data_IF_309217945768
#
_entry.id   IF_309217945768
#
_cell.length_a   1.000
_cell.length_b   1.000
_cell.length_c   1.000
_cell.angle_alpha   90.00
_cell.angle_beta   90.00
_cell.angle_gamma   90.00
#
_symmetry.space_group_name_H-M   'P 1'
#
loop_
_entity.id
_entity.type
_entity.pdbx_description
1 polymer ?
#
# COMPACT_ATOMS: atom_id res chain seq x y z
N UNK A 1 42.05 -27.69 32.85
CA UNK A 1 40.77 -27.92 31.45
C UNK A 1 40.22 -26.12 31.18
N UNK A 2 41.19 -25.33 30.48
CA UNK A 2 40.49 -24.14 29.36
C UNK A 2 38.91 -24.55 29.31
N UNK A 3 38.14 -23.87 29.85
CA UNK A 3 36.49 -23.70 29.20
C UNK A 3 36.37 -22.79 28.11
N UNK A 4 36.49 -23.25 27.00
CA UNK A 4 36.26 -22.01 25.54
C UNK A 4 34.83 -22.20 25.52
N UNK A 5 34.84 -20.20 26.39
CA UNK A 5 33.06 -19.75 25.90
C UNK A 5 33.03 -19.50 24.43
N UNK A 6 32.64 -20.64 23.83
CA UNK A 6 31.99 -20.12 22.56
C UNK A 6 30.68 -19.09 22.60
N UNK A 7 31.21 -18.15 22.13
CA UNK A 7 30.12 -17.16 22.23
C UNK A 7 29.83 -17.31 21.23
N UNK A 8 27.98 -17.48 20.86
CA UNK A 8 27.11 -17.14 19.63
C UNK A 8 27.13 -16.38 19.24
N UNK A 9 27.96 -15.94 18.11
CA UNK A 9 27.67 -14.70 17.30
C UNK A 9 26.67 -14.87 16.38
N UNK A 10 25.41 -14.12 16.72
CA UNK A 10 24.16 -14.65 16.38
C UNK A 10 24.40 -13.33 15.04
N UNK A 11 23.82 -13.92 13.39
CA UNK A 11 24.83 -13.26 12.60
C UNK A 11 24.08 -11.69 12.62
N UNK A 12 24.56 -10.79 11.98
CA UNK A 12 24.06 -9.59 12.09
C UNK A 12 22.88 -9.42 11.03
N UNK A 13 22.76 -10.88 10.05
CA UNK A 13 21.96 -10.93 9.58
C UNK A 13 20.53 -10.67 9.87
N UNK A 14 20.06 -10.86 10.87
CA UNK A 14 18.93 -11.13 11.29
C UNK A 14 18.48 -9.55 11.89
N UNK A 15 19.21 -8.24 11.75
CA UNK A 15 18.59 -7.30 12.32
C UNK A 15 19.00 -6.46 10.65
N UNK A 16 19.46 -6.84 9.62
CA UNK A 16 19.46 -6.15 8.53
C UNK A 16 18.11 -6.49 7.89
N UNK A 17 17.61 -7.74 8.02
CA UNK A 17 16.02 -8.28 7.10
C UNK A 17 15.34 -7.29 7.48
N UNK A 18 14.80 -6.97 9.02
CA UNK A 18 13.08 -6.07 8.80
C UNK A 18 13.71 -4.45 8.79
N UNK A 19 14.54 -4.39 8.01
CA UNK A 19 14.73 -3.15 8.11
C UNK A 19 15.38 -2.69 6.79
N UNK A 20 15.98 -3.88 5.69
CA UNK A 20 16.01 -4.03 4.27
C UNK A 20 13.93 -4.44 3.83
N UNK A 21 13.54 -5.01 4.79
CA UNK A 21 11.85 -4.91 4.46
C UNK A 21 11.60 -3.29 4.89
N UNK A 22 11.89 -2.72 5.33
CA UNK A 22 11.21 -1.40 5.86
C UNK A 22 11.94 -0.50 4.81
N UNK A 23 12.89 -0.67 4.59
CA UNK A 23 13.75 0.17 3.06
C UNK A 23 12.92 -0.09 1.41
N UNK A 24 12.52 -1.71 1.31
CA UNK A 24 11.61 -1.77 0.58
C UNK A 24 10.57 -1.44 0.19
N UNK A 25 9.52 -1.87 1.70
CA UNK A 25 8.25 -0.90 1.46
C UNK A 25 8.14 0.52 1.72
N UNK A 26 9.11 1.15 2.04
CA UNK A 26 9.29 2.89 1.89
C UNK A 26 9.40 3.05 0.50
N UNK A 27 10.42 2.51 -0.30
CA UNK A 27 10.39 2.90 -1.94
C UNK A 27 9.81 2.78 -2.57
N UNK A 28 8.45 1.58 -2.42
CA UNK A 28 7.54 1.67 -3.45
C UNK A 28 6.24 2.46 -3.38
N UNK A 29 6.45 3.10 -2.18
CA UNK A 29 5.15 4.47 -2.04
C UNK A 29 5.78 5.64 -3.04
N UNK A 30 7.08 6.06 -3.33
CA UNK A 30 7.60 6.83 -4.19
C UNK A 30 8.03 6.58 -5.81
N UNK A 31 7.56 5.09 -6.06
CA UNK A 31 7.70 4.69 -6.76
C UNK A 31 6.03 4.37 -8.10
N UNK A 32 5.18 4.24 -7.22
CA UNK A 32 3.79 4.36 -7.61
C UNK A 32 2.88 5.36 -8.48
N UNK A 33 3.73 6.94 -8.45
CA UNK A 33 3.68 8.26 -8.83
C UNK A 33 4.00 8.39 -10.21
N UNK A 34 5.14 7.45 -10.79
CA UNK A 34 5.34 8.01 -11.99
C UNK A 34 5.65 6.59 -12.97
N UNK A 35 4.39 6.01 -13.74
CA UNK A 35 4.57 5.37 -15.12
C UNK A 35 3.30 5.74 -15.71
N UNK A 36 3.00 6.49 -15.98
CA UNK A 36 1.80 6.69 -17.59
C UNK A 36 2.80 7.48 -18.18
N UNK A 37 3.68 6.85 -19.40
CA UNK A 37 3.56 7.33 -20.38
C UNK A 37 3.75 6.54 -21.91
N UNK A 38 2.67 6.34 -22.52
CA UNK A 38 2.29 5.70 -23.88
C UNK A 38 3.74 6.07 -24.65
N UNK A 39 4.38 4.70 -25.41
CA UNK A 39 5.18 5.03 -26.89
C UNK A 39 4.63 4.30 -27.89
N UNK A 40 3.69 5.25 -29.11
CA UNK A 40 3.59 4.91 -30.46
C UNK A 40 4.45 5.53 -31.40
N UNK A 41 4.82 5.22 -31.94
CA UNK A 41 5.63 5.69 -33.50
C UNK A 41 7.01 5.30 -33.55
N UNK A 42 7.63 4.21 -35.12
CA UNK A 42 7.52 4.61 -36.19
C UNK A 42 7.28 3.24 -37.01
N UNK A 43 7.31 3.01 -38.28
CA UNK A 43 7.36 3.61 -39.31
C UNK A 43 7.87 2.44 -40.11
N UNK A 44 7.51 1.95 -40.68
CA UNK A 44 7.78 1.32 -42.46
C UNK A 44 7.09 1.12 -43.57
N UNK A 45 7.72 1.66 -44.72
CA UNK A 45 7.18 1.74 -46.03
C UNK A 45 6.10 0.36 -46.63
N UNK A 46 5.60 1.10 -47.67
CA UNK A 46 5.38 0.31 -48.73
C UNK A 46 4.82 0.88 -50.11
N UNK A 47 4.90 1.44 -51.04
CA UNK A 47 4.63 1.60 -52.48
C UNK A 47 3.29 1.19 -53.12
N UNK A 48 3.07 2.12 -53.94
CA UNK A 48 2.06 2.39 -55.33
C UNK A 48 0.76 1.60 -55.42
N UNK A 49 0.01 2.19 -55.77
CA UNK A 49 -1.28 1.97 -57.54
C UNK A 49 -1.65 3.41 -57.74
N UNK A 50 -1.76 4.02 -59.20
CA UNK A 50 -2.68 4.55 -59.56
C UNK A 50 -4.37 4.01 -59.88
N UNK A 51 -5.48 4.24 -59.45
CA UNK A 51 -6.64 4.02 -60.01
C UNK A 51 -8.10 5.19 -59.46
N UNK A 52 -8.76 4.99 -60.18
CA UNK A 52 -9.73 6.04 -60.66
C UNK A 52 -10.78 6.47 -59.76
N UNK A 53 -11.15 7.75 -60.17
CA UNK A 53 -12.03 8.43 -59.47
C UNK A 53 -13.47 7.67 -60.10
N UNK A 54 -14.06 6.75 -59.29
CA UNK A 54 -15.66 6.36 -59.11
C UNK A 54 -16.35 7.38 -58.59
N UNK A 55 -17.64 7.51 -59.49
CA UNK A 55 -18.47 8.49 -58.78
C UNK A 55 -19.96 8.11 -57.40
N UNK A 56 -19.47 7.10 -56.77
CA UNK A 56 -20.19 6.43 -56.06
C UNK A 56 -20.15 7.38 -54.17
N UNK A 57 -19.08 8.19 -54.47
CA UNK A 57 -19.12 9.02 -52.94
C UNK A 57 -19.33 10.22 -52.83
N UNK A 58 -20.43 10.87 -53.90
CA UNK A 58 -20.74 11.66 -53.89
C UNK A 58 -22.28 12.26 -53.03
N UNK A 59 -23.02 10.47 -52.89
CA UNK A 59 -24.23 10.68 -51.87
C UNK A 59 -23.63 9.93 -51.05
N UNK A 60 -22.07 9.19 -50.54
CA UNK A 60 -22.13 9.39 -49.12
C UNK A 60 -21.83 10.37 -47.87
N UNK A 61 -21.43 11.96 -48.88
CA UNK A 61 -21.24 12.87 -48.09
C UNK A 61 -22.24 13.98 -47.74
N UNK A 62 -23.63 13.70 -48.52
CA UNK A 62 -24.89 13.98 -48.65
C UNK A 62 -25.86 13.86 -47.34
N UNK A 63 -25.46 13.05 -46.88
CA UNK A 63 -26.15 12.16 -46.13
C UNK A 63 -25.29 12.48 -44.39
N UNK A 64 -24.33 13.51 -44.48
CA UNK A 64 -23.29 13.28 -43.19
C UNK A 64 -23.84 14.94 -42.25
N UNK A 65 -24.58 15.23 -42.82
CA UNK A 65 -25.17 16.70 -42.15
C UNK A 65 -26.60 16.84 -41.51
N UNK A 66 -26.82 15.80 -41.26
CA UNK A 66 -28.10 15.93 -40.34
C UNK A 66 -28.11 14.58 -39.54
N UNK A 67 -27.97 14.87 -38.42
CA UNK A 67 -28.33 13.84 -36.74
C UNK A 67 -27.01 12.63 -36.62
N UNK A 68 -26.06 12.96 -36.22
CA UNK A 68 -26.10 12.25 -34.99
C UNK A 68 -25.10 13.42 -33.79
N UNK A 69 -26.11 14.14 -33.13
CA UNK A 69 -26.16 14.81 -31.80
C UNK A 69 -24.85 13.64 -31.31
N UNK A 70 -23.59 14.28 -30.67
CA UNK A 70 -22.70 13.09 -30.00
C UNK A 70 -23.02 11.98 -29.22
N UNK A 71 -23.74 11.31 -28.84
CA UNK A 71 -24.09 10.52 -27.83
C UNK A 71 -23.25 9.35 -27.78
N UNK A 72 -22.38 10.24 -26.91
CA UNK A 72 -21.15 9.79 -26.08
C UNK A 72 -21.89 10.11 -24.87
N UNK A 73 -22.71 9.25 -23.96
CA UNK A 73 -23.23 9.16 -22.53
C UNK A 73 -22.02 8.48 -21.58
N UNK A 74 -20.82 9.13 -22.05
CA UNK A 74 -19.68 8.95 -21.53
C UNK A 74 -19.39 9.48 -19.74
N UNK A 75 -20.49 10.80 -20.24
CA UNK A 75 -20.45 12.01 -18.65
C UNK A 75 -21.60 11.19 -18.13
N UNK A 76 -22.15 10.67 -17.60
CA UNK A 76 -23.20 10.38 -16.76
C UNK A 76 -23.37 11.27 -16.25
N UNK A 77 -24.47 12.43 -16.20
CA UNK A 77 -25.26 13.23 -15.36
C UNK A 77 -25.35 12.54 -13.88
N UNK A 78 -24.78 11.82 -13.35
CA UNK A 78 -25.29 11.32 -11.97
C UNK A 78 -24.31 10.84 -11.30
N UNK A 79 -22.44 11.33 -11.50
CA UNK A 79 -21.43 10.66 -11.37
C UNK A 79 -21.76 11.05 -9.60
N UNK A 80 -22.54 11.50 -9.20
CA UNK A 80 -22.15 11.62 -7.45
C UNK A 80 -23.09 10.02 -6.77
N UNK A 81 -24.28 9.34 -7.92
CA UNK A 81 -24.93 8.21 -7.64
C UNK A 81 -23.22 7.28 -7.36
N UNK A 82 -22.44 7.62 -8.56
CA UNK A 82 -21.70 6.51 -8.57
C UNK A 82 -20.38 6.23 -8.17
N UNK A 83 -19.99 7.90 -7.75
CA UNK A 83 -18.87 8.17 -6.37
C UNK A 83 -19.01 9.31 -5.57
N UNK A 84 -19.96 8.45 -4.79
CA UNK A 84 -20.20 9.58 -3.83
C UNK A 84 -18.81 10.49 -3.27
N UNK A 85 -19.26 11.57 -2.52
CA UNK A 85 -18.36 12.58 -1.57
C UNK A 85 -17.94 11.33 -0.30
N UNK A 86 -16.76 11.29 0.13
CA UNK A 86 -16.52 10.31 0.98
C UNK A 86 -16.29 11.45 2.16
N UNK A 87 -16.96 11.13 3.81
CA UNK A 87 -16.62 11.95 4.73
C UNK A 87 -15.23 11.44 5.19
N UNK A 88 -14.11 12.53 5.55
CA UNK A 88 -12.40 12.62 6.06
C UNK A 88 -12.95 11.89 7.17
N UNK A 89 -13.70 12.57 8.14
CA UNK A 89 -13.86 12.23 10.11
C UNK A 89 -13.89 10.61 9.70
N UNK A 90 -14.81 9.96 9.11
CA UNK A 90 -15.99 8.41 8.68
C UNK A 90 -14.41 8.05 8.44
N UNK A 91 -13.50 8.51 7.58
CA UNK A 91 -12.07 7.62 6.79
C UNK A 91 -11.46 7.54 7.91
N UNK A 92 -11.39 8.36 9.06
CA UNK A 92 -10.56 8.37 10.69
C UNK A 92 -10.94 7.19 11.48
N UNK A 93 -12.06 7.78 11.66
CA UNK A 93 -12.38 6.37 12.47
C UNK A 93 -12.71 5.19 12.25
N UNK A 94 -12.98 4.85 11.06
CA UNK A 94 -12.56 3.65 10.23
C UNK A 94 -11.09 2.88 10.75
N UNK A 95 -10.23 3.79 10.79
CA UNK A 95 -8.76 3.60 10.91
C UNK A 95 -8.73 3.26 12.11
N UNK A 96 -9.56 4.34 12.86
CA UNK A 96 -8.97 4.21 14.53
C UNK A 96 -9.56 2.33 15.06
N UNK A 97 -10.68 2.26 14.49
CA UNK A 97 -11.25 0.82 14.94
C UNK A 97 -9.91 -0.27 14.16
N UNK A 98 -10.07 0.07 13.13
CA UNK A 98 -9.37 -1.34 12.30
C UNK A 98 -8.47 -0.72 11.52
N UNK A 99 -6.88 -1.55 11.39
CA UNK A 99 -6.09 -0.57 10.49
C UNK A 99 -6.42 -1.22 8.79
N UNK A 100 -5.84 -0.16 7.65
CA UNK A 100 -5.84 -0.24 6.48
C UNK A 100 -7.92 0.25 6.40
N UNK A 101 -9.16 0.31 7.75
CA UNK A 101 -10.13 0.44 7.00
C UNK A 101 -10.52 1.57 6.43
N UNK A 102 -10.13 2.72 7.23
CA UNK A 102 -10.29 4.27 6.06
C UNK A 102 -9.52 3.97 4.57
N UNK A 103 -8.74 3.82 4.64
CA UNK A 103 -8.13 3.50 3.21
C UNK A 103 -8.87 3.01 2.35
N UNK A 104 -9.36 1.36 2.65
CA UNK A 104 -10.39 0.62 2.07
C UNK A 104 -11.39 1.39 1.59
N UNK A 105 -11.85 2.33 2.73
CA UNK A 105 -13.25 3.15 2.48
C UNK A 105 -13.19 4.21 1.36
N UNK A 106 -11.63 4.73 1.25
CA UNK A 106 -11.66 5.53 0.28
C UNK A 106 -11.31 4.81 -0.65
N UNK A 107 -11.19 3.91 -1.29
CA UNK A 107 -11.03 2.90 -2.53
C UNK A 107 -9.38 1.95 -2.53
N UNK A 108 -8.95 2.98 -1.76
CA UNK A 108 -7.20 2.48 -1.72
C UNK A 108 -6.91 1.17 -0.91
N UNK A 109 -7.29 0.11 -1.42
CA UNK A 109 -7.50 -0.94 -1.28
C UNK A 109 -5.64 -1.51 -0.81
N UNK A 110 -4.79 -1.64 -2.04
CA UNK A 110 -3.18 -1.65 -1.50
C UNK A 110 -2.94 -1.00 -0.45
N UNK A 111 -2.81 0.27 0.20
CA UNK A 111 -2.45 1.17 1.21
C UNK A 111 -3.31 0.08 2.56
N UNK A 112 -4.61 -0.16 2.44
CA UNK A 112 -5.32 -1.07 3.36
C UNK A 112 -4.83 -1.97 3.84
N UNK A 113 -4.73 -3.04 2.61
CA UNK A 113 -3.45 -4.45 2.41
C UNK A 113 -2.47 -3.96 3.27
N UNK A 114 -1.51 -3.02 2.59
CA UNK A 114 -0.54 -3.10 3.64
C UNK A 114 -0.43 -2.68 5.09
N UNK A 115 -1.45 -1.14 5.36
CA UNK A 115 -1.96 -1.43 6.90
C UNK A 115 -1.84 -2.70 7.71
N UNK A 116 -3.13 -3.36 7.14
CA UNK A 116 -3.51 -4.31 7.69
C UNK A 116 -2.63 -5.52 8.18
N UNK A 117 -1.95 -5.65 7.30
CA UNK A 117 -0.74 -6.96 7.45
C UNK A 117 0.81 -6.62 8.00
N UNK A 118 0.90 -5.59 7.89
CA UNK A 118 2.10 -5.09 8.93
C UNK A 118 1.80 -5.08 10.01
N UNK A 119 0.74 -4.29 10.31
CA UNK A 119 0.55 -4.11 11.99
C UNK A 119 -0.01 -5.67 12.35
N UNK A 120 -0.85 -6.19 11.77
CA UNK A 120 -1.14 -7.63 11.77
C UNK A 120 0.12 -8.28 12.53
N UNK A 121 1.26 -7.90 11.59
CA UNK A 121 2.40 -8.74 11.56
C UNK A 121 3.20 -8.75 12.66
N UNK A 122 3.83 -6.90 12.98
CA UNK A 122 4.03 -6.80 14.26
C UNK A 122 3.63 -6.71 15.64
N UNK A 123 2.21 -6.76 15.71
CA UNK A 123 1.42 -7.28 16.98
C UNK A 123 1.64 -8.46 16.82
N UNK A 124 1.99 -9.60 16.44
CA UNK A 124 1.60 -11.26 15.98
C UNK A 124 3.18 -10.94 16.48
N UNK A 125 3.76 -10.78 16.30
CA UNK A 125 5.36 -10.84 16.45
C UNK A 125 5.51 -10.26 18.10
N UNK A 126 5.20 -9.03 18.17
CA UNK A 126 4.97 -8.28 19.71
C UNK A 126 4.31 -10.07 21.23
N UNK A 127 3.02 -10.33 20.55
CA UNK A 127 2.95 -10.89 21.23
C UNK A 127 3.27 -12.22 21.68
N UNK A 128 4.20 -12.44 20.31
CA UNK A 128 5.02 -13.78 20.07
C UNK A 128 5.94 -13.94 21.51
N UNK A 129 6.99 -13.07 20.82
CA UNK A 129 8.04 -12.39 22.21
C UNK A 129 7.64 -12.11 23.56
N UNK A 130 6.22 -11.40 24.07
CA UNK A 130 5.63 -11.90 25.04
C UNK A 130 5.54 -12.55 25.72
N UNK A 131 4.98 -13.39 25.11
CA UNK A 131 4.54 -14.76 25.63
C UNK A 131 5.94 -15.95 25.93
N UNK A 132 7.10 -15.65 25.02
CA UNK A 132 7.99 -16.22 25.13
C UNK A 132 8.86 -15.52 26.48
N UNK A 133 8.99 -14.31 26.61
CA UNK A 133 9.40 -13.30 27.58
C UNK A 133 8.93 -14.23 29.01
N UNK A 134 7.50 -13.94 28.88
CA UNK A 134 6.70 -15.05 30.24
C UNK A 134 6.92 -15.71 30.50
N UNK A 135 7.22 -17.12 29.63
CA UNK A 135 7.64 -18.19 29.52
C UNK A 135 8.72 -18.46 30.29
N UNK A 136 10.11 -17.97 29.81
CA UNK A 136 11.14 -17.79 30.60
C UNK A 136 11.51 -17.20 32.24
N UNK A 137 10.46 -15.80 32.28
CA UNK A 137 10.51 -15.96 33.13
C UNK A 137 9.52 -15.95 34.63
N UNK A 138 8.95 -17.36 33.94
CA UNK A 138 8.16 -18.82 34.91
C UNK A 138 8.99 -19.73 35.09
N UNK A 139 10.33 -19.70 34.25
CA UNK A 139 11.09 -20.58 34.69
C UNK A 139 12.80 -20.25 35.50
N UNK A 140 12.38 -19.18 36.00
CA UNK A 140 13.59 -18.32 36.92
C UNK A 140 13.83 -19.03 38.10
N UNK A 141 13.18 -20.01 38.74
CA UNK A 141 13.26 -20.92 39.39
C UNK A 141 13.75 -22.03 39.71
N UNK A 142 14.74 -22.51 38.28
CA UNK A 142 15.20 -23.46 38.34
C UNK A 142 16.38 -22.89 38.29
N UNK A 143 17.85 -23.33 39.32
CA UNK A 143 18.71 -23.11 39.91
C UNK A 143 20.17 -23.67 38.74
N UNK A 144 19.60 -24.67 38.08
CA UNK A 144 20.43 -26.06 37.32
C UNK A 144 19.88 -25.63 35.57
N UNK A 145 19.03 -24.83 35.53
CA UNK A 145 18.46 -24.46 34.44
C UNK A 145 17.50 -25.57 33.94
N UNK A 146 16.86 -25.47 33.13
CA UNK A 146 15.41 -26.05 31.84
C UNK A 146 15.76 -26.39 30.65
N UNK A 147 14.37 -27.35 30.24
CA UNK A 147 14.59 -28.11 29.05
C UNK A 147 13.52 -27.25 28.11
N UNK A 148 13.95 -26.40 27.31
CA UNK A 148 13.15 -25.41 26.34
C UNK A 148 11.98 -26.08 25.32
N UNK A 149 10.91 -27.10 25.49
CA UNK A 149 10.31 -27.76 24.85
C UNK A 149 10.06 -26.72 23.76
N UNK A 150 9.95 -26.03 23.58
CA UNK A 150 10.19 -25.16 21.73
C UNK A 150 11.33 -25.71 20.83
N UNK A 151 12.25 -25.20 21.39
CA UNK A 151 13.69 -25.84 21.12
C UNK A 151 14.08 -27.04 21.17
N UNK A 152 13.58 -28.17 22.46
CA UNK A 152 14.66 -29.06 22.17
C UNK A 152 15.72 -28.73 23.37
N UNK A 153 16.54 -27.74 23.55
CA UNK A 153 17.50 -27.41 23.88
C UNK A 153 17.50 -27.05 25.64
N UNK A 154 18.32 -27.60 26.13
CA UNK A 154 18.65 -27.50 27.63
C UNK A 154 19.13 -26.35 27.70
N UNK A 155 18.19 -25.30 28.35
CA UNK A 155 19.32 -23.84 29.36
C UNK A 155 19.37 -23.88 30.24
N UNK A 156 20.86 -23.43 30.71
CA UNK A 156 20.99 -22.85 31.91
C UNK A 156 20.15 -21.15 32.04
N UNK A 157 20.47 -21.32 33.60
CA UNK A 157 19.67 -20.24 34.17
C UNK A 157 20.14 -19.04 33.24
N UNK A 158 21.16 -18.82 33.24
CA UNK A 158 21.80 -17.76 32.96
C UNK A 158 21.43 -17.52 31.30
N UNK A 159 21.55 -18.32 30.04
CA UNK A 159 20.77 -18.54 29.20
C UNK A 159 19.04 -18.00 29.11
N UNK A 160 18.50 -18.60 29.66
CA UNK A 160 17.12 -18.44 29.76
C UNK A 160 16.98 -17.12 30.28
N UNK A 161 17.69 -16.31 31.02
CA UNK A 161 17.32 -14.70 31.68
C UNK A 161 17.79 -14.15 30.19
N UNK A 162 19.16 -14.43 29.90
CA UNK A 162 19.48 -13.71 28.34
C UNK A 162 17.72 -13.39 27.37
N UNK A 163 17.97 -15.07 27.00
CA UNK A 163 16.63 -15.64 26.09
C UNK A 163 15.44 -14.35 26.55
N UNK A 164 15.16 -14.44 27.75
CA UNK A 164 14.01 -13.31 27.99
C UNK A 164 14.30 -12.05 28.11
N UNK A 165 15.14 -11.39 28.49
CA UNK A 165 15.79 -9.91 28.23
C UNK A 165 15.44 -9.43 26.51
N UNK A 166 16.06 -10.80 25.57
CA UNK A 166 15.95 -10.48 24.25
C UNK A 166 14.71 -10.47 23.67
N UNK A 167 14.02 -11.29 24.33
CA UNK A 167 12.36 -11.48 23.66
C UNK A 167 11.55 -10.33 24.25
N UNK A 168 11.94 -9.45 25.39
CA UNK A 168 11.19 -8.74 26.54
C UNK A 168 11.85 -7.50 25.41
N UNK A 169 13.09 -7.07 24.85
CA UNK A 169 13.44 -6.24 24.32
C UNK A 169 12.79 -6.22 22.69
N UNK A 170 12.77 -7.51 22.16
CA UNK A 170 11.96 -7.48 20.89
C UNK A 170 10.52 -7.03 21.01
N UNK A 171 9.93 -7.75 21.88
CA UNK A 171 8.27 -7.20 22.24
C UNK A 171 7.99 -6.08 22.59
N UNK A 172 8.75 -5.29 22.92
CA UNK A 172 8.61 -3.89 23.16
C UNK A 172 9.19 -3.09 21.86
N UNK A 173 9.75 -3.14 21.22
CA UNK A 173 10.44 -3.27 19.83
C UNK A 173 8.99 -3.02 18.46
N UNK A 174 8.54 -4.38 18.44
CA UNK A 174 7.49 -4.57 17.52
C UNK A 174 6.32 -4.41 18.12
N UNK A 175 6.08 -3.65 19.67
CA UNK A 175 4.62 -2.94 19.88
C UNK A 175 4.85 -1.85 19.34
N UNK A 176 5.76 -0.85 19.81
CA UNK A 176 6.11 0.58 19.75
C UNK A 176 5.68 0.67 18.11
N UNK A 177 6.60 -0.36 17.19
CA UNK A 177 6.35 -0.09 15.10
C UNK A 177 5.16 -0.38 15.24
N UNK A 178 4.41 -1.05 16.10
CA UNK A 178 2.86 -1.38 15.68
C UNK A 178 1.72 -0.65 15.91
N UNK A 179 1.96 0.18 16.98
CA UNK A 179 1.19 1.68 17.69
C UNK A 179 2.03 2.68 16.50
N UNK A 180 3.08 2.75 16.47
CA UNK A 180 3.71 4.20 14.98
C UNK A 180 2.76 3.74 14.06
N UNK A 181 3.10 2.43 13.29
CA UNK A 181 2.28 1.99 12.15
C UNK A 181 0.94 2.14 12.28
N UNK A 182 0.04 2.23 13.35
CA UNK A 182 -1.05 2.14 13.62
C UNK A 182 -1.67 3.90 14.14
N UNK A 183 -0.84 4.64 14.59
CA UNK A 183 -1.02 6.30 14.74
C UNK A 183 -0.77 6.82 13.07
N UNK A 184 0.33 6.21 12.54
CA UNK A 184 0.25 6.79 10.96
C UNK A 184 -0.84 6.24 9.88
N UNK A 185 -1.39 5.25 10.16
CA UNK A 185 -2.90 4.37 9.55
C UNK A 185 -3.76 5.48 9.59
N UNK A 186 -3.63 6.34 10.84
CA UNK A 186 -5.06 7.12 11.33
C UNK A 186 -5.08 8.22 10.99
N UNK A 187 -3.84 9.04 10.86
CA UNK A 187 -3.42 10.26 9.90
C UNK A 187 -3.18 9.94 8.75
N UNK A 188 -2.71 8.78 7.59
CA UNK A 188 -3.03 8.76 6.27
C UNK A 188 -4.70 8.69 5.73
N UNK A 189 -5.23 8.02 6.35
CA UNK A 189 -6.73 8.06 6.06
C UNK A 189 -7.67 9.08 5.51
N UNK A 190 -7.75 10.47 6.65
CA UNK A 190 -8.13 11.43 6.09
C UNK A 190 -7.29 11.87 4.55
N UNK A 191 -6.44 11.76 4.62
CA UNK A 191 -5.29 12.54 3.47
C UNK A 191 -5.86 11.65 2.14
N UNK A 192 -6.34 10.60 1.81
CA UNK A 192 -6.37 9.42 1.57
C UNK A 192 -7.59 9.74 0.54
N UNK A 193 -9.19 10.07 1.32
CA UNK A 193 -10.43 10.28 1.39
C UNK A 193 -10.13 11.36 0.47
N UNK A 194 -9.01 12.54 1.07
CA UNK A 194 -9.25 13.96 0.09
C UNK A 194 -8.46 13.73 -1.23
N UNK A 195 -7.87 12.92 -1.18
CA UNK A 195 -7.66 12.23 -2.44
C UNK A 195 -8.13 11.45 -3.30
N UNK A 196 -9.61 10.96 -2.83
CA UNK A 196 -10.25 10.20 -3.53
C UNK A 196 -10.60 11.37 -3.52
N UNK A 197 -11.55 12.55 -2.55
CA UNK A 197 -12.76 13.56 -3.44
C UNK A 197 -12.23 14.71 -4.55
N UNK A 198 -10.94 14.12 -4.44
CA UNK A 198 -10.10 15.40 -5.25
C UNK A 198 -9.83 15.00 -6.71
N UNK A 199 -9.90 13.60 -7.05
CA UNK A 199 -9.81 12.87 -8.03
C UNK A 199 -11.72 13.23 -8.59
N UNK A 200 -12.81 13.46 -7.60
CA UNK A 200 -14.20 13.45 -8.27
C UNK A 200 -13.93 14.28 -8.84
N UNK A 201 -13.53 15.55 -8.43
CA UNK A 201 -13.67 16.98 -9.13
C UNK A 201 -13.44 17.25 -10.79
N UNK A 202 -11.99 16.28 -10.75
CA UNK A 202 -11.34 16.55 -12.31
C UNK A 202 -12.14 15.63 -13.18
N UNK A 203 -12.48 14.38 -12.72
CA UNK A 203 -13.90 13.90 -13.41
C UNK A 203 -15.15 14.66 -14.06
N UNK A 204 -15.67 15.58 -12.98
CA UNK A 204 -16.87 16.00 -13.01
C UNK A 204 -16.55 17.16 -14.09
N UNK A 205 -15.42 17.97 -13.64
CA UNK A 205 -14.73 18.87 -14.42
C UNK A 205 -14.95 18.82 -16.08
N UNK A 206 -14.09 17.38 -16.47
CA UNK A 206 -14.42 16.47 -17.50
C UNK A 206 -15.55 16.50 -18.45
N UNK A 207 -16.80 16.52 -17.22
CA UNK A 207 -18.00 15.64 -17.49
C UNK A 207 -18.81 16.90 -18.32
N UNK A 208 -17.97 18.26 -17.83
CA UNK A 208 -19.39 19.14 -18.19
C UNK A 208 -18.60 20.39 -19.84
N UNK A 209 -19.53 20.97 -19.81
CA UNK A 209 -19.78 21.62 -21.29
C UNK A 209 -18.27 22.05 -21.50
N UNK A 210 -17.58 22.86 -20.68
CA UNK A 210 -16.48 23.61 -20.37
C UNK A 210 -15.34 22.93 -20.17
N UNK A 211 -14.94 21.82 -20.38
CA UNK A 211 -14.37 20.83 -19.76
C UNK A 211 -12.61 20.93 -21.24
N UNK A 212 -13.58 21.66 -22.08
CA UNK A 212 -12.89 21.93 -23.38
C UNK A 212 -11.58 23.30 -22.98
N UNK A 213 -12.00 23.86 -22.50
CA UNK A 213 -11.09 24.67 -22.09
C UNK A 213 -10.55 25.06 -20.41
N UNK A 214 -11.05 23.84 -19.72
CA UNK A 214 -10.43 23.82 -18.43
C UNK A 214 -8.91 22.69 -18.71
N UNK A 215 -8.58 21.96 -19.71
CA UNK A 215 -7.67 20.93 -20.13
C UNK A 215 -6.64 22.26 -20.29
N UNK A 216 -6.81 22.77 -20.82
CA UNK A 216 -5.39 23.80 -20.94
C UNK A 216 -4.97 24.27 -20.03
N UNK A 217 -5.10 24.17 -18.62
CA UNK A 217 -4.43 25.12 -17.68
C UNK A 217 -4.07 24.24 -16.59
N UNK A 218 -3.77 22.63 -16.36
CA UNK A 218 -3.39 22.37 -15.47
C UNK A 218 -1.56 21.22 -16.32
N UNK A 219 -1.28 21.67 -17.49
CA UNK A 219 -0.19 20.99 -18.23
C UNK A 219 0.67 22.50 -18.32
N UNK A 220 1.46 23.39 -17.36
CA UNK A 220 2.16 23.94 -17.60
C UNK A 220 3.73 23.11 -17.62
N UNK A 221 4.26 22.59 -18.95
CA UNK A 221 5.51 22.00 -19.19
C UNK A 221 6.67 23.02 -17.75
#
# INVERSE_FOLDING_TARGET
MQKSRGAVQMSPLYIILPFLLFLITGSISAIAETSETDTNASAAESDAETQEILPLFRNYMAETERETESTYPLFRSHAERYYPELDVKKATQLSTLMPGLGQAYAGNYMKATLFLSSELGAFALAGYNVARALHYNKQNVFETGFLDARTGEFLTYEQGRTRMWNHTFFSGMFLATGIGLHIWNILDAPKTAEAYNSRRFSVEMQQTDSGVQSLMFTHRF
#
